data_IF_589588286031
#
_entry.id   IF_589588286031
#
_cell.length_a   1.000
_cell.length_b   1.000
_cell.length_c   1.000
_cell.angle_alpha   90.00
_cell.angle_beta   90.00
_cell.angle_gamma   90.00
#
_symmetry.space_group_name_H-M   'P 1'
#
loop_
_entity.id
_entity.type
_entity.pdbx_description
1 polymer ?
#
# COMPACT_ATOMS: atom_id res chain seq x y z
N UNK A 1 9.92 -3.80 3.17
CA UNK A 1 9.53 -3.33 4.48
C UNK A 1 9.54 -1.87 5.02
N UNK A 2 9.05 -1.84 6.28
CA UNK A 2 8.75 0.12 6.25
C UNK A 2 9.10 0.10 7.73
N UNK A 3 9.16 0.91 8.56
CA UNK A 3 9.89 1.29 10.03
C UNK A 3 9.05 2.44 10.39
N UNK A 4 8.31 2.46 11.24
CA UNK A 4 7.60 3.66 12.05
C UNK A 4 8.55 3.81 13.32
N UNK A 5 8.59 5.26 12.80
CA UNK A 5 9.86 5.85 13.98
C UNK A 5 8.71 6.83 14.72
N UNK A 6 8.94 6.55 16.19
CA UNK A 6 7.91 7.66 17.28
C UNK A 6 8.70 7.94 18.34
N UNK A 7 8.38 9.39 18.62
CA UNK A 7 9.46 9.97 20.31
C UNK A 7 8.53 10.70 20.25
N UNK A 8 8.81 11.56 21.76
CA UNK A 8 7.74 12.17 22.46
C UNK A 8 7.23 13.77 21.56
N UNK A 9 8.00 13.89 20.62
CA UNK A 9 7.53 15.26 19.22
C UNK A 9 8.13 16.42 20.18
N UNK A 10 8.37 16.70 21.58
CA UNK A 10 8.51 17.69 22.34
C UNK A 10 9.66 17.49 22.97
N UNK A 11 11.23 17.12 22.89
CA UNK A 11 12.34 17.21 23.99
C UNK A 11 13.18 16.39 22.55
N UNK A 12 14.31 16.60 23.20
CA UNK A 12 15.78 16.24 22.41
C UNK A 12 15.85 14.74 22.59
N UNK A 13 14.93 13.71 23.76
CA UNK A 13 15.51 12.71 24.12
C UNK A 13 15.83 11.61 23.22
N UNK A 14 15.34 11.72 21.65
CA UNK A 14 15.38 11.03 20.55
C UNK A 14 17.06 10.70 20.49
N UNK A 15 17.85 12.10 20.91
CA UNK A 15 19.20 11.82 20.73
C UNK A 15 19.98 10.95 21.56
N UNK A 16 19.31 10.74 22.65
CA UNK A 16 19.68 9.54 23.87
C UNK A 16 19.50 8.37 23.66
N UNK A 17 18.73 8.17 22.10
CA UNK A 17 17.92 6.90 22.05
C UNK A 17 16.56 6.93 22.67
N UNK A 18 16.21 7.91 23.51
CA UNK A 18 14.42 7.80 23.60
C UNK A 18 13.39 8.21 22.69
N UNK A 19 13.21 6.62 21.86
CA UNK A 19 12.71 6.71 20.91
C UNK A 19 12.10 5.18 20.54
N UNK A 20 10.96 5.21 19.53
CA UNK A 20 10.93 3.30 19.78
C UNK A 20 10.63 3.43 18.22
N UNK A 21 10.76 2.23 17.53
CA UNK A 21 10.55 1.48 16.03
C UNK A 21 10.16 0.76 16.12
N UNK A 22 8.43 0.64 14.97
CA UNK A 22 8.06 -0.77 14.97
C UNK A 22 8.28 -0.71 13.53
N UNK A 23 8.83 -2.07 13.04
CA UNK A 23 9.58 -2.85 11.71
C UNK A 23 7.97 -3.06 11.86
N UNK A 24 7.66 -2.81 10.39
CA UNK A 24 6.69 -3.69 9.21
C UNK A 24 7.09 -4.48 7.95
N UNK A 25 7.05 -5.70 7.80
CA UNK A 25 7.31 -6.50 6.44
C UNK A 25 6.45 -6.79 5.83
N UNK A 26 6.36 -6.99 4.52
CA UNK A 26 5.15 -8.21 3.68
C UNK A 26 6.00 -8.92 2.83
N UNK A 27 5.72 -9.93 2.59
CA UNK A 27 6.61 -10.84 1.92
C UNK A 27 5.32 -12.18 1.11
N UNK A 28 6.10 -12.29 0.11
CA UNK A 28 5.02 -13.25 -0.69
C UNK A 28 5.38 -14.31 -0.48
N UNK A 29 4.22 -15.45 -0.05
CA UNK A 29 4.47 -16.83 0.39
C UNK A 29 3.86 -17.84 -1.18
N UNK A 30 4.03 -18.91 -0.95
CA UNK A 30 4.07 -20.50 -1.82
C UNK A 30 2.77 -20.26 -1.94
N UNK A 31 1.59 -19.65 -1.52
CA UNK A 31 0.18 -20.26 -1.01
C UNK A 31 -0.24 -19.08 -0.51
N UNK A 32 0.18 -17.37 -0.94
CA UNK A 32 -0.48 -16.00 -0.29
C UNK A 32 0.62 -15.21 -0.20
N UNK A 33 -0.07 -14.47 0.84
CA UNK A 33 0.93 -13.30 1.54
C UNK A 33 1.22 -13.33 2.74
N UNK A 34 2.70 -13.18 3.51
CA UNK A 34 2.64 -12.73 5.31
C UNK A 34 3.35 -11.35 5.37
N UNK A 35 2.34 -10.83 6.39
CA UNK A 35 2.72 -9.68 6.69
C UNK A 35 2.89 -9.94 8.48
N UNK A 36 4.43 -9.21 8.64
CA UNK A 36 5.26 -9.92 9.78
C UNK A 36 5.22 -8.08 10.40
N UNK A 37 4.81 -7.89 11.84
CA UNK A 37 5.06 -6.78 12.54
C UNK A 37 6.13 -7.29 13.18
N UNK A 38 7.31 -5.74 13.67
CA UNK A 38 8.10 -6.93 15.26
C UNK A 38 7.38 -5.46 15.72
N UNK A 39 7.02 -5.54 16.86
CA UNK A 39 6.62 -4.51 18.12
C UNK A 39 7.60 -3.54 18.37
N UNK A 40 6.97 -2.29 18.36
CA UNK A 40 7.89 -1.17 18.74
C UNK A 40 8.25 -1.31 20.26
N UNK A 41 9.04 -0.31 21.18
CA UNK A 41 9.44 -0.66 22.43
C UNK A 41 8.60 0.28 23.52
N UNK A 42 8.26 -0.02 24.25
CA UNK A 42 6.99 0.52 24.98
C UNK A 42 8.11 1.91 25.78
N UNK A 43 7.23 3.15 26.15
CA UNK A 43 7.59 4.39 25.94
C UNK A 43 6.55 5.10 27.17
N UNK A 44 6.80 5.82 27.63
CA UNK A 44 5.66 6.15 28.83
C UNK A 44 4.69 7.50 27.98
N UNK A 45 5.41 8.09 26.60
CA UNK A 45 4.56 9.41 25.81
C UNK A 45 3.51 8.21 24.75
N UNK A 46 3.87 6.81 24.69
CA UNK A 46 3.16 6.09 23.51
C UNK A 46 2.28 5.38 24.75
N UNK A 47 0.49 5.16 23.71
CA UNK A 47 -0.24 4.05 24.24
C UNK A 47 -0.06 2.91 24.28
N UNK A 48 0.19 2.63 25.52
CA UNK A 48 0.52 1.24 26.20
C UNK A 48 -0.05 -0.19 24.88
N UNK A 49 -1.83 0.52 24.64
CA UNK A 49 -2.21 -0.93 23.79
C UNK A 49 -2.78 -0.06 22.49
N UNK A 50 -2.39 -0.66 21.09
CA UNK A 50 -3.25 -0.26 19.89
C UNK A 50 -4.33 -1.13 19.37
N UNK A 51 -5.01 -0.33 18.68
CA UNK A 51 -5.67 -1.17 17.60
C UNK A 51 -5.27 -0.99 16.24
N UNK A 52 -4.59 -2.37 15.71
CA UNK A 52 -3.96 -2.65 14.06
C UNK A 52 -5.21 -2.93 13.28
N UNK A 53 -4.96 -2.80 12.38
CA UNK A 53 -5.98 -2.83 10.97
C UNK A 53 -4.77 -2.89 9.95
N UNK A 54 -4.78 -3.93 9.61
CA UNK A 54 -4.06 -3.91 8.47
C UNK A 54 -4.59 -3.94 6.76
N UNK A 55 -4.94 -3.09 6.08
CA UNK A 55 -5.43 -3.00 4.45
C UNK A 55 -4.10 -3.57 4.01
N UNK A 56 -4.93 -4.53 3.05
CA UNK A 56 -4.67 -5.40 1.74
C UNK A 56 -5.31 -4.58 0.64
N UNK A 57 -4.16 -3.42 -0.19
CA UNK A 57 -5.19 -3.45 -1.42
C UNK A 57 -4.76 -4.19 -2.41
N UNK A 58 -5.39 -4.29 -3.44
CA UNK A 58 -5.93 -4.90 -5.11
C UNK A 58 -5.44 -6.44 -4.82
N UNK A 59 -6.17 -6.75 -3.30
CA UNK A 59 -6.54 -8.13 -2.95
C UNK A 59 -7.87 -8.15 -3.42
N UNK A 60 -8.75 -9.21 -4.26
CA UNK A 60 -10.11 -9.56 -4.50
C UNK A 60 -10.83 -10.06 -3.02
N UNK A 61 -10.25 -11.10 -2.80
CA UNK A 61 -10.17 -12.32 -1.59
C UNK A 61 -9.22 -12.85 -1.00
N UNK A 62 -9.40 -13.70 0.06
CA UNK A 62 -8.51 -14.31 0.79
C UNK A 62 -9.34 -15.80 1.38
N UNK A 63 -8.56 -17.00 0.70
CA UNK A 63 -9.84 -18.36 1.43
C UNK A 63 -9.79 -18.26 3.15
N UNK A 64 -8.81 -17.71 3.23
CA UNK A 64 -8.29 -17.82 4.93
C UNK A 64 -7.42 -16.86 5.32
N UNK A 65 -7.85 -16.64 6.18
CA UNK A 65 -6.61 -15.67 6.93
C UNK A 65 -6.02 -15.79 8.61
N UNK A 66 -4.43 -16.06 8.65
CA UNK A 66 -4.37 -16.49 10.23
C UNK A 66 -3.98 -15.01 10.95
N UNK A 67 -4.01 -15.03 12.21
CA UNK A 67 -3.15 -14.12 12.91
C UNK A 67 -2.84 -14.59 13.74
N UNK A 68 -1.27 -14.43 14.12
CA UNK A 68 -0.75 -14.84 15.21
C UNK A 68 0.56 -14.04 15.88
N UNK A 69 0.48 -13.94 17.64
CA UNK A 69 1.46 -13.40 18.29
C UNK A 69 1.89 -14.19 19.47
N UNK A 70 3.28 -13.90 19.65
CA UNK A 70 4.08 -14.72 20.27
C UNK A 70 4.13 -15.79 20.36
N UNK A 71 3.25 -17.12 18.92
CA UNK A 71 3.36 -18.34 18.93
C UNK A 71 1.47 -18.40 19.22
N UNK A 72 0.80 -17.86 20.04
CA UNK A 72 -1.04 -17.86 19.83
C UNK A 72 -1.62 -17.48 18.72
N UNK A 73 -2.78 -17.69 18.90
CA UNK A 73 -3.67 -17.44 17.46
C UNK A 73 -4.09 -16.53 18.11
N UNK A 74 -4.51 -15.20 17.46
CA UNK A 74 -5.28 -14.35 17.54
C UNK A 74 -7.26 -14.32 17.46
N UNK A 75 -7.80 -13.69 17.57
CA UNK A 75 -9.06 -13.51 17.11
C UNK A 75 -9.00 -12.44 16.13
N UNK A 76 -9.82 -12.09 14.86
CA UNK A 76 -9.62 -10.97 14.19
C UNK A 76 -11.03 -10.91 13.31
N UNK A 77 -11.77 -10.04 13.02
CA UNK A 77 -11.90 -9.65 12.23
C UNK A 77 -11.39 -9.15 10.53
N UNK A 78 -12.36 -10.24 9.18
CA UNK A 78 -11.69 -10.45 8.42
C UNK A 78 -13.16 -9.21 7.22
N UNK A 79 -12.64 -8.58 6.43
CA UNK A 79 -13.62 -7.90 5.91
C UNK A 79 -13.21 -7.90 4.37
N UNK A 80 -13.11 -8.47 2.78
CA UNK A 80 -13.62 -8.41 1.90
C UNK A 80 -14.39 -7.54 0.85
N UNK A 81 -14.10 -6.18 0.44
CA UNK A 81 -14.99 -5.56 -0.26
C UNK A 81 -13.88 -4.51 -0.94
N UNK A 82 -13.80 -4.26 -2.37
CA UNK A 82 -13.64 -3.18 -3.12
C UNK A 82 -12.51 -3.71 -3.55
N UNK A 83 -12.08 -4.61 -3.65
CA UNK A 83 -10.54 -4.78 -4.32
C UNK A 83 -9.86 -4.79 -2.82
N UNK A 84 -10.13 -5.01 -1.72
CA UNK A 84 -9.27 -4.67 -0.45
C UNK A 84 -9.53 -5.86 0.86
N UNK A 85 -9.13 -6.27 1.38
CA UNK A 85 -8.84 -7.28 2.28
C UNK A 85 -8.88 -6.32 3.40
N UNK A 86 -9.63 -6.52 4.33
CA UNK A 86 -8.86 -5.74 5.92
C UNK A 86 -9.20 -6.67 7.12
N UNK A 87 -8.01 -6.71 7.84
CA UNK A 87 -8.04 -7.79 8.84
C UNK A 87 -7.84 -6.62 10.30
N UNK A 88 -8.63 -6.86 11.13
CA UNK A 88 -9.00 -5.91 12.13
C UNK A 88 -8.45 -6.80 13.42
N UNK A 89 -7.58 -6.06 14.15
CA UNK A 89 -7.13 -6.68 15.43
C UNK A 89 -7.97 -6.22 16.88
N UNK A 90 -8.12 -7.05 17.64
CA UNK A 90 -8.46 -6.41 19.28
C UNK A 90 -7.10 -5.39 19.68
N UNK A 91 -7.39 -4.32 20.61
CA UNK A 91 -6.48 -3.34 21.10
C UNK A 91 -5.01 -4.51 21.95
N UNK A 92 -4.10 -4.43 21.02
CA UNK A 92 -2.75 -5.21 21.14
C UNK A 92 -1.73 -4.18 21.89
N UNK A 93 -1.01 -4.89 23.03
CA UNK A 93 0.38 -3.94 23.30
C UNK A 93 1.30 -3.57 22.30
N UNK A 94 1.81 -2.63 22.80
CA UNK A 94 2.78 -1.88 21.44
C UNK A 94 4.25 -2.60 20.74
N UNK A 95 4.21 -3.83 22.19
CA UNK A 95 5.35 -4.29 21.78
C UNK A 95 5.41 -5.63 21.70
N UNK A 96 4.21 -6.32 21.49
CA UNK A 96 3.53 -7.51 20.42
C UNK A 96 3.84 -7.49 19.42
N UNK A 97 4.31 -8.33 18.87
CA UNK A 97 5.21 -9.19 17.28
C UNK A 97 3.69 -9.93 16.98
N UNK A 98 3.56 -9.42 15.70
CA UNK A 98 1.93 -9.46 14.87
C UNK A 98 2.75 -10.33 13.69
N UNK A 99 1.80 -11.42 13.50
CA UNK A 99 2.44 -12.36 12.10
C UNK A 99 0.59 -12.58 11.68
N UNK A 100 0.27 -11.83 10.22
CA UNK A 100 -0.91 -11.96 9.38
C UNK A 100 -0.57 -12.41 8.08
N UNK A 101 -1.30 -13.97 7.93
CA UNK A 101 -0.95 -14.72 6.70
C UNK A 101 -2.48 -14.59 5.94
N UNK A 102 -1.94 -14.34 4.70
CA UNK A 102 -3.58 -14.65 3.90
C UNK A 102 -3.17 -15.41 2.73
N UNK A 103 -4.23 -16.37 3.43
CA UNK A 103 -3.80 -17.86 2.26
C UNK A 103 -5.01 -17.90 0.96
N UNK A 104 -4.84 -18.42 -0.40
CA UNK A 104 -5.45 -18.29 -1.26
C UNK A 104 -5.88 -17.39 -2.17
N UNK A 105 -4.85 -16.58 -1.86
CA UNK A 105 -5.11 -14.47 -2.31
C UNK A 105 -5.18 -14.68 -3.71
N UNK A 106 -6.45 -13.99 -4.16
CA UNK A 106 -7.06 -13.56 -5.08
C UNK A 106 -6.89 -11.96 -5.90
N UNK A 107 -5.73 -11.93 -6.56
CA UNK A 107 -5.18 -10.50 -6.52
C UNK A 107 -6.14 -9.94 -7.71
N UNK A 108 -6.96 -8.84 -7.46
CA UNK A 108 -7.31 -8.06 -8.06
C UNK A 108 -6.41 -7.76 -9.66
N UNK A 109 -7.28 -8.29 -10.90
CA UNK A 109 -6.18 -8.30 -12.00
C UNK A 109 -6.20 -6.71 -12.65
N UNK A 110 -4.95 -6.02 -12.45
CA UNK A 110 -4.55 -5.02 -13.15
C UNK A 110 -5.13 -4.29 -14.31
N UNK A 111 -5.88 -3.22 -14.43
CA UNK A 111 -6.56 -2.90 -15.66
C UNK A 111 -5.56 -2.75 -17.12
N UNK A 112 -5.54 -3.09 -17.99
CA UNK A 112 -4.34 -2.59 -19.21
C UNK A 112 -4.06 -1.49 -18.94
N UNK A 113 -2.65 -1.28 -18.86
CA UNK A 113 -1.76 0.10 -18.22
C UNK A 113 -2.56 1.23 -19.20
N UNK A 114 -3.15 1.11 -20.36
CA UNK A 114 -3.89 2.50 -20.97
C UNK A 114 -5.14 2.68 -20.62
N UNK A 115 -5.81 1.34 -19.99
CA UNK A 115 -7.03 2.10 -19.07
C UNK A 115 -6.69 2.75 -17.97
N UNK A 116 -5.79 2.10 -16.92
CA UNK A 116 -5.48 2.77 -15.82
C UNK A 116 -4.92 4.27 -16.24
N UNK A 117 -4.09 4.19 -17.05
CA UNK A 117 -4.00 5.86 -18.19
C UNK A 117 -5.02 6.84 -18.04
N UNK A 118 -6.27 6.38 -18.72
CA UNK A 118 -7.09 6.81 -19.46
C UNK A 118 -8.11 7.11 -17.72
N UNK A 119 -7.44 6.56 -16.86
CA UNK A 119 -8.78 6.73 -15.68
C UNK A 119 -7.85 7.76 -14.79
N UNK A 120 -6.26 7.90 -14.78
CA UNK A 120 -5.68 8.75 -13.90
C UNK A 120 -6.03 9.92 -14.93
N UNK A 121 -6.15 10.57 -16.00
CA UNK A 121 -6.65 11.39 -17.22
C UNK A 121 -7.68 12.12 -16.65
N UNK A 122 -8.59 10.97 -16.52
CA UNK A 122 -10.19 11.25 -15.65
C UNK A 122 -10.37 12.07 -14.78
N UNK A 123 -9.81 11.77 -13.77
CA UNK A 123 -9.75 11.87 -12.16
C UNK A 123 -9.09 13.28 -12.66
N UNK A 124 -7.90 13.26 -12.60
CA UNK A 124 -7.09 14.97 -12.88
C UNK A 124 -7.51 15.96 -12.73
N UNK A 125 -8.05 17.07 -12.40
CA UNK A 125 -8.84 18.25 -11.77
C UNK A 125 -7.80 19.07 -12.43
N UNK A 126 -7.96 19.53 -14.36
CA UNK A 126 -7.48 20.46 -14.93
C UNK A 126 -8.17 21.25 -15.75
N UNK A 127 -7.84 22.19 -16.65
CA UNK A 127 -8.72 23.32 -17.56
C UNK A 127 -9.17 22.07 -18.62
N UNK A 128 -10.38 21.77 -18.84
CA UNK A 128 -11.02 20.93 -19.97
C UNK A 128 -10.64 20.89 -21.31
N UNK A 129 -10.11 21.70 -22.06
CA UNK A 129 -8.96 21.75 -23.37
C UNK A 129 -7.86 20.89 -23.32
N UNK A 130 -7.02 21.48 -22.33
CA UNK A 130 -5.69 20.53 -21.87
C UNK A 130 -5.85 19.25 -21.70
N UNK A 131 -6.60 18.48 -20.70
CA UNK A 131 -7.25 17.43 -20.77
C UNK A 131 -7.39 17.01 -22.16
N UNK A 132 -8.31 17.43 -22.58
CA UNK A 132 -8.65 17.13 -24.20
C UNK A 132 -7.49 16.59 -25.30
N UNK A 133 -6.63 17.71 -25.39
CA UNK A 133 -5.63 17.90 -26.18
C UNK A 133 -4.69 16.75 -25.36
N UNK A 134 -4.47 16.41 -24.07
CA UNK A 134 -3.42 15.58 -23.48
C UNK A 134 -4.04 13.90 -23.90
N UNK A 135 -5.37 13.95 -23.60
CA UNK A 135 -5.85 12.53 -24.17
C UNK A 135 -5.87 12.07 -25.45
N UNK A 136 -5.91 12.76 -25.99
CA UNK A 136 -5.77 12.49 -27.67
C UNK A 136 -4.08 11.89 -27.98
N UNK A 137 -3.42 12.69 -27.72
CA UNK A 137 -2.15 12.49 -27.44
C UNK A 137 -1.91 10.64 -27.06
N UNK A 138 -2.46 10.70 -25.83
CA UNK A 138 -2.33 9.36 -25.36
C UNK A 138 -2.80 8.36 -25.98
N UNK A 139 -3.99 8.78 -26.81
CA UNK A 139 -4.59 7.69 -27.24
C UNK A 139 -4.31 7.00 -28.88
N UNK A 140 -3.49 7.99 -29.38
CA UNK A 140 -2.81 7.93 -30.90
C UNK A 140 -1.42 7.39 -30.32
N UNK A 141 -0.94 7.07 -29.45
CA UNK A 141 0.38 6.00 -29.26
C UNK A 141 0.20 4.76 -29.52
N UNK A 142 1.35 4.61 -30.57
CA UNK A 142 0.98 3.16 -31.33
C UNK A 142 0.69 1.84 -30.30
N UNK A 143 1.82 2.44 -28.82
CA UNK A 143 2.35 0.98 -28.11
C UNK A 143 2.27 1.47 -26.68
N UNK A 144 2.72 0.72 -25.71
CA UNK A 144 3.19 1.26 -24.90
C UNK A 144 4.65 2.23 -24.96
N UNK A 145 5.43 1.77 -25.50
CA UNK A 145 6.77 2.75 -25.01
C UNK A 145 6.65 3.95 -25.93
N UNK A 146 5.68 4.10 -26.83
CA UNK A 146 5.90 5.38 -27.55
C UNK A 146 4.74 6.14 -26.45
N UNK A 147 3.48 5.59 -25.77
CA UNK A 147 2.66 6.26 -24.55
C UNK A 147 3.48 6.50 -23.55
N UNK A 148 4.75 6.01 -23.40
CA UNK A 148 5.36 6.49 -22.18
C UNK A 148 6.34 7.39 -22.44
N UNK A 149 6.85 7.25 -24.15
CA UNK A 149 7.59 8.70 -24.33
C UNK A 149 6.55 9.61 -24.25
N UNK A 150 5.36 9.56 -24.56
CA UNK A 150 4.38 10.53 -24.53
C UNK A 150 4.17 11.56 -23.88
N UNK A 151 4.48 10.72 -22.34
CA UNK A 151 4.11 11.01 -21.07
C UNK A 151 5.20 11.59 -20.48
N UNK A 152 5.95 11.15 -20.74
CA UNK A 152 7.40 11.85 -20.02
C UNK A 152 7.54 13.49 -20.87
N UNK A 153 7.32 13.43 -21.75
CA UNK A 153 7.15 15.27 -22.11
C UNK A 153 5.94 16.19 -21.64
N UNK A 154 4.83 15.23 -20.85
CA UNK A 154 3.98 16.11 -20.28
C UNK A 154 4.45 17.14 -18.92
N UNK A 155 3.90 18.39 -19.59
CA UNK A 155 4.10 20.04 -18.34
C UNK A 155 3.38 19.61 -17.31
N UNK A 156 2.95 18.78 -16.86
CA UNK A 156 2.23 18.77 -15.31
C UNK A 156 2.84 17.73 -14.58
N UNK A 157 3.97 18.23 -13.70
CA UNK A 157 4.80 17.40 -12.69
C UNK A 157 4.01 16.30 -12.30
N UNK A 158 2.98 16.67 -11.59
CA UNK A 158 2.02 15.53 -10.34
C UNK A 158 1.20 14.48 -11.54
N UNK A 159 0.35 14.71 -12.51
CA UNK A 159 0.23 13.85 -13.42
C UNK A 159 1.36 13.14 -14.12
N UNK A 160 1.91 13.87 -14.70
CA UNK A 160 3.51 13.33 -15.15
C UNK A 160 4.00 11.71 -14.24
N UNK A 161 4.47 12.16 -13.14
CA UNK A 161 4.69 11.14 -12.19
C UNK A 161 3.45 9.94 -11.90
N UNK A 162 2.25 10.37 -11.68
CA UNK A 162 1.56 9.76 -11.57
C UNK A 162 1.14 8.23 -12.84
N UNK A 163 1.10 9.19 -13.77
CA UNK A 163 1.34 8.18 -15.17
C UNK A 163 2.53 7.01 -15.44
N UNK A 164 3.34 7.57 -15.11
CA UNK A 164 4.95 7.00 -14.83
C UNK A 164 4.73 6.28 -14.10
N UNK A 165 4.29 5.92 -13.35
CA UNK A 165 4.48 4.88 -11.94
C UNK A 165 3.79 3.98 -12.60
N UNK A 166 2.12 4.11 -13.05
CA UNK A 166 1.31 3.35 -13.95
C UNK A 166 2.29 2.00 -15.28
N UNK A 167 3.04 3.11 -15.60
CA UNK A 167 3.87 2.68 -17.18
C UNK A 167 4.83 2.07 -16.83
N UNK A 168 5.65 2.81 -15.47
CA UNK A 168 7.05 2.09 -15.81
C UNK A 168 6.80 0.81 -14.71
N UNK A 169 5.75 0.43 -13.94
CA UNK A 169 5.11 -0.86 -13.42
C UNK A 169 5.73 -2.15 -14.14
N UNK A 170 6.91 -2.61 -13.90
CA UNK A 170 7.00 -3.77 -14.23
C UNK A 170 6.73 -5.43 -13.88
N UNK A 171 5.89 -4.76 -12.95
CA UNK A 171 5.26 -6.16 -12.39
C UNK A 171 3.28 -6.04 -13.08
N UNK A 172 2.81 -5.02 -13.82
CA UNK A 172 1.39 -5.02 -14.18
C UNK A 172 1.69 -5.94 -15.97
N UNK A 173 1.54 -6.80 -15.57
CA UNK A 173 0.96 -7.77 -16.55
C UNK A 173 -0.49 -7.78 -16.99
N UNK A 174 -0.84 -7.31 -18.25
CA UNK A 174 -2.06 -7.22 -18.67
C UNK A 174 -3.38 -7.97 -18.94
#
# INVERSE_FOLDING_TARGET
SFSLYEDDGETNGFKDGDFSITELSVSETENGIKLTLCGGKEKDYLPLKRQYVFEFSDIVSAESVRVMSGGEKLDCSVTDAGGRVTVSLPPMEISAPIEAELYGVTVLKNKPKREAVREAMTKFNGINNLKKRRYLILEKAKDDAALLSDVRILGNSALRSELLEILEDLDYTP
#
